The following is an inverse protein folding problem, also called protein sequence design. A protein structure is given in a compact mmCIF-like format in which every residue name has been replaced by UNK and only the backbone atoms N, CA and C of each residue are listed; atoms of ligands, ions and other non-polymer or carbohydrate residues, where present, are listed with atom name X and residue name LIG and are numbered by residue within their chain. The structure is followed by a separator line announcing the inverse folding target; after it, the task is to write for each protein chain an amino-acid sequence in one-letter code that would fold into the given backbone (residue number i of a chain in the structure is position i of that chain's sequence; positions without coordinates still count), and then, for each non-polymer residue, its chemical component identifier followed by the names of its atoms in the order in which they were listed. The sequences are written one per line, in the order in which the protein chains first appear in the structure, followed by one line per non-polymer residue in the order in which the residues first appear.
data_IF_736726987149
#
_entry.id   IF_736726987149
#
_cell.length_a   1.000
_cell.length_b   1.000
_cell.length_c   1.000
_cell.angle_alpha   90.00
_cell.angle_beta   90.00
_cell.angle_gamma   90.00
#
_symmetry.space_group_name_H-M   'P 1'
#
loop_
_entity.id
_entity.type
_entity.pdbx_description
1 polymer ?
#
# COMPACT_ATOMS: atom_id res chain seq x y z
N UNK A 1 1.37 1.61 -0.62
CA UNK A 1 0.74 0.41 0.42
C UNK A 1 1.83 -0.44 -0.21
N UNK A 2 1.89 -1.64 0.63
CA UNK A 2 2.90 -3.32 -0.29
C UNK A 2 1.45 -4.15 -0.66
N UNK A 3 1.97 -5.02 -1.49
CA UNK A 3 1.30 -5.93 -1.86
C UNK A 3 0.11 -6.97 -0.91
N UNK A 4 1.12 -7.10 0.16
CA UNK A 4 0.70 -8.02 1.51
C UNK A 4 -0.55 -7.32 1.80
N UNK A 5 -1.24 -6.08 1.97
CA UNK A 5 -1.99 -5.44 2.28
C UNK A 5 -3.26 -6.04 1.12
N UNK A 6 -2.96 -6.57 0.17
CA UNK A 6 -4.03 -7.06 -0.53
C UNK A 6 -4.71 -8.56 -0.64
N UNK A 7 -3.72 -9.09 0.28
CA UNK A 7 -4.13 -10.65 0.38
C UNK A 7 -5.26 -9.95 2.18
N UNK A 8 -6.75 -10.97 1.96
CA UNK A 8 -7.58 -10.41 3.24
C UNK A 8 -6.93 -10.58 4.44
N UNK A 9 -6.25 -12.31 4.57
CA UNK A 9 -5.81 -12.20 6.19
C UNK A 9 -4.62 -11.53 6.58
N UNK A 10 -3.65 -10.89 5.63
CA UNK A 10 -3.25 -10.10 5.63
C UNK A 10 -2.82 -8.54 5.79
N UNK A 11 -4.51 -7.89 5.59
CA UNK A 11 -4.61 -6.78 5.42
C UNK A 11 -4.21 -5.19 6.32
N UNK A 12 -4.28 -6.11 7.51
CA UNK A 12 -4.38 -5.16 9.27
C UNK A 12 -2.99 -5.90 9.58
N UNK A 13 -1.92 -6.56 9.09
CA UNK A 13 -0.72 -6.46 9.70
C UNK A 13 -0.04 -5.48 9.38
N UNK A 14 0.61 -4.85 10.29
CA UNK A 14 1.08 -3.36 10.20
C UNK A 14 3.09 -4.12 9.68
N UNK A 15 3.42 -2.69 9.08
CA UNK A 15 4.56 -3.22 8.59
C UNK A 15 5.77 -3.44 9.09
N UNK A 16 6.72 -4.77 9.19
CA UNK A 16 7.73 -5.22 9.33
C UNK A 16 9.12 -4.09 9.89
N UNK A 17 8.76 -3.13 9.94
CA UNK A 17 9.71 -1.48 10.25
C UNK A 17 9.19 -0.92 11.01
N UNK A 18 9.35 -0.59 11.76
CA UNK A 18 8.87 0.69 12.88
C UNK A 18 9.38 2.02 12.31
N UNK A 19 8.45 2.87 11.94
CA UNK A 19 8.02 4.25 11.82
C UNK A 19 8.68 4.59 13.33
N UNK A 20 9.92 5.59 13.63
CA UNK A 20 9.53 6.12 14.82
C UNK A 20 9.17 5.44 16.00
N UNK A 21 9.12 4.45 16.02
CA UNK A 21 8.95 3.84 17.02
C UNK A 21 7.43 2.99 16.92
N UNK A 22 6.60 3.13 15.96
CA UNK A 22 5.68 3.30 15.63
C UNK A 22 5.57 2.32 14.58
N UNK A 23 4.59 0.66 14.49
CA UNK A 23 4.25 0.19 13.27
C UNK A 23 3.08 0.43 12.62
N UNK A 24 3.14 1.51 11.86
CA UNK A 24 2.03 1.67 10.87
C UNK A 24 2.44 1.85 9.69
N UNK A 25 1.00 1.39 8.70
CA UNK A 25 1.11 2.20 6.97
C UNK A 25 0.71 3.38 6.58
N UNK A 26 0.12 4.17 7.68
CA UNK A 26 0.02 5.40 7.65
C UNK A 26 0.42 6.58 8.56
N UNK A 27 1.94 6.01 7.97
CA UNK A 27 2.89 7.19 8.86
C UNK A 27 2.66 8.94 8.78
N UNK A 28 1.83 9.31 7.84
CA UNK A 28 1.90 10.68 7.60
C UNK A 28 2.91 11.60 7.45
N UNK A 29 3.17 12.72 7.98
CA UNK A 29 4.30 13.89 7.97
C UNK A 29 5.54 12.92 8.79
N UNK A 30 5.26 11.97 9.62
CA UNK A 30 6.30 11.06 10.08
C UNK A 30 7.10 10.23 9.55
N UNK A 31 6.88 10.06 8.26
CA UNK A 31 7.16 9.29 7.25
C UNK A 31 8.28 10.29 6.69
N UNK A 32 8.11 11.87 6.67
CA UNK A 32 9.06 12.60 5.91
C UNK A 32 10.40 12.93 7.35
N UNK A 33 9.68 13.07 8.24
CA UNK A 33 10.75 13.82 9.02
C UNK A 33 12.20 11.81 9.82
N UNK A 34 11.20 10.67 9.38
CA UNK A 34 12.04 9.70 9.33
C UNK A 34 12.88 9.10 8.04
N UNK A 35 12.31 9.69 6.90
CA UNK A 35 13.02 9.42 6.24
C UNK A 35 14.85 10.45 5.84
N UNK A 36 13.96 11.63 6.47
CA UNK A 36 15.32 13.00 6.38
C UNK A 36 16.09 12.42 7.52
N UNK A 37 15.41 12.24 8.47
CA UNK A 37 16.26 11.59 9.86
C UNK A 37 17.55 10.57 9.91
N UNK A 38 16.91 9.41 8.89
CA UNK A 38 17.56 8.22 9.13
C UNK A 38 18.32 7.75 7.83
N UNK A 39 18.07 8.30 6.88
CA UNK A 39 18.18 8.45 5.35
C UNK A 39 19.24 9.46 4.82
N UNK A 40 18.82 10.56 5.39
CA UNK A 40 19.55 12.16 5.07
C UNK A 40 18.73 12.59 3.68
N UNK A 41 17.69 12.04 3.38
CA UNK A 41 16.82 12.21 2.09
C UNK A 41 16.06 13.70 2.28
N UNK A 42 15.93 14.92 1.54
CA UNK A 42 15.68 15.82 1.95
C UNK A 42 14.43 16.02 1.29
N UNK A 43 12.99 16.33 2.26
CA UNK A 43 11.50 16.54 2.25
C UNK A 43 11.55 16.47 -0.03
N UNK A 44 12.01 17.58 -0.15
CA UNK A 44 12.07 18.17 -1.87
C UNK A 44 12.45 16.26 -2.87
N UNK A 45 13.10 16.18 -2.44
CA UNK A 45 13.82 14.81 -2.94
C UNK A 45 12.79 13.49 -2.56
N UNK A 46 12.30 13.55 -1.39
CA UNK A 46 11.53 12.52 -1.30
C UNK A 46 10.05 12.63 -2.26
N UNK A 47 9.45 13.91 -2.67
CA UNK A 47 8.59 14.24 -3.09
C UNK A 47 8.79 13.91 -4.50
N UNK A 48 9.87 14.05 -5.07
CA UNK A 48 10.18 13.81 -6.36
C UNK A 48 10.28 11.90 -6.59
N UNK A 49 10.81 11.12 -5.80
CA UNK A 49 10.17 9.59 -5.21
C UNK A 49 9.52 9.20 -5.26
N UNK A 50 7.84 9.93 -4.76
CA UNK A 50 6.70 9.95 -4.45
C UNK A 50 6.45 10.41 -6.29
N UNK A 51 6.26 10.83 -6.47
CA UNK A 51 5.97 11.27 -8.51
C UNK A 51 6.30 9.56 -9.31
N UNK A 52 7.71 9.69 -9.13
CA UNK A 52 8.36 8.34 -9.81
C UNK A 52 7.41 7.50 -9.91
N UNK A 53 7.06 6.92 -8.40
CA UNK A 53 6.37 6.11 -8.08
C UNK A 53 4.86 6.17 -8.74
N UNK A 54 4.48 7.37 -8.59
CA UNK A 54 2.79 7.24 -9.50
C UNK A 54 2.96 7.07 -10.90
N UNK A 55 4.00 7.55 -11.34
CA UNK A 55 4.40 7.06 -12.97
C UNK A 55 4.51 5.78 -12.68
N UNK A 56 5.21 5.24 -12.33
CA UNK A 56 5.73 3.76 -12.50
C UNK A 56 4.36 2.87 -11.76
N UNK A 57 3.44 3.55 -11.02
CA UNK A 57 1.78 2.73 -10.49
C UNK A 57 1.15 3.17 -12.04
N UNK A 58 1.41 4.39 -12.81
CA UNK A 58 0.72 4.77 -14.06
C UNK A 58 0.91 3.24 -15.04
N UNK A 59 2.01 2.97 -15.13
CA UNK A 59 2.77 2.11 -16.28
C UNK A 59 2.11 0.58 -15.75
N UNK A 60 2.23 0.59 -14.79
CA UNK A 60 2.13 -1.15 -14.01
C UNK A 60 0.68 -1.42 -14.01
N UNK A 61 -0.30 -0.47 -13.72
CA UNK A 61 -2.05 -0.46 -13.51
C UNK A 61 -2.25 -1.50 -14.98
N UNK A 62 -2.10 -1.03 -15.73
CA UNK A 62 -3.12 -2.03 -16.99
C UNK A 62 -2.73 -3.27 -17.11
N UNK A 63 -0.67 -3.57 -16.68
CA UNK A 63 -0.65 -4.69 -16.58
C UNK A 63 -1.38 -5.54 -15.41
N UNK A 64 -1.19 -4.98 -14.23
CA UNK A 64 -2.72 -5.68 -13.15
C UNK A 64 -3.50 -6.46 -13.83
N UNK A 65 -4.32 -5.06 -14.79
CA UNK A 65 -5.78 -5.91 -14.84
C UNK A 65 -5.66 -6.85 -16.32
N UNK A 66 -4.69 -7.09 -16.98
CA UNK A 66 -4.19 -8.02 -17.78
C UNK A 66 -4.32 -9.28 -17.43
N UNK A 67 -3.78 -9.30 -16.20
CA UNK A 67 -3.18 -10.42 -15.34
C UNK A 67 -4.42 -11.09 -14.70
N UNK A 68 -5.50 -10.08 -14.22
CA UNK A 68 -6.76 -10.17 -14.01
C UNK A 68 -7.78 -11.02 -14.76
N UNK A 69 -7.24 -10.66 -15.96
CA UNK A 69 -8.03 -11.17 -17.33
C UNK A 69 -7.44 -12.64 -17.13
N UNK A 70 -6.46 -12.95 -17.91
CA UNK A 70 -5.58 -13.84 -18.01
C UNK A 70 -5.46 -14.56 -16.84
N UNK A 71 -5.92 -14.67 -15.56
CA UNK A 71 -5.70 -15.59 -14.43
C UNK A 71 -6.75 -15.93 -13.33
N UNK A 72 -7.81 -16.30 -13.55
CA UNK A 72 -8.83 -16.21 -12.49
C UNK A 72 -8.59 -16.18 -11.60
N UNK A 73 -7.89 -16.87 -10.82
CA UNK A 73 -7.37 -16.94 -9.02
C UNK A 73 -6.65 -15.53 -8.81
N UNK A 74 -6.21 -15.06 -9.61
CA UNK A 74 -5.48 -13.69 -9.19
C UNK A 74 -6.81 -12.41 -9.23
N UNK A 75 -7.99 -12.73 -9.85
CA UNK A 75 -8.57 -12.00 -9.97
C UNK A 75 -9.07 -10.69 -8.66
N UNK A 76 -9.60 -11.55 -8.11
CA UNK A 76 -9.90 -10.67 -6.63
C UNK A 76 -8.39 -9.67 -5.84
N UNK A 77 -7.14 -10.75 -5.67
CA UNK A 77 -6.09 -10.30 -5.17
C UNK A 77 -6.20 -9.03 -6.12
N UNK A 78 -5.53 -8.90 -7.11
CA UNK A 78 -5.35 -8.01 -8.25
C UNK A 78 -6.15 -6.89 -8.15
N UNK A 79 -7.51 -6.50 -7.74
CA UNK A 79 -8.14 -6.12 -7.76
C UNK A 79 -8.07 -4.95 -6.00
N UNK A 80 -8.17 -5.93 -5.38
CA UNK A 80 -7.59 -5.44 -4.00
C UNK A 80 -6.37 -4.75 -3.82
N UNK A 81 -5.34 -5.36 -4.53
CA UNK A 81 -4.37 -4.22 -5.06
C UNK A 81 -3.98 -3.15 -5.56
N UNK A 82 -4.76 -3.10 -6.54
CA UNK A 82 -5.11 -1.45 -6.86
C UNK A 82 -5.90 -0.83 -6.01
N UNK A 83 -6.81 -1.29 -5.63
CA UNK A 83 -7.61 -0.42 -4.21
C UNK A 83 -6.42 -0.07 -3.28
N UNK A 84 -5.62 -0.70 -2.28
CA UNK A 84 -4.47 -0.86 -1.58
C UNK A 84 -3.64 0.34 -2.41
N UNK A 85 -3.33 0.05 -3.41
CA UNK A 85 -1.80 0.99 -4.16
C UNK A 85 -2.65 2.34 -4.57
N UNK A 86 -3.93 2.37 -5.04
CA UNK A 86 -4.51 3.66 -5.14
C UNK A 86 -4.35 4.58 -3.56
N UNK A 87 -5.20 3.76 -2.44
CA UNK A 87 -5.38 4.81 -1.71
C UNK A 87 -3.93 4.48 -0.67
N UNK A 88 -2.84 4.26 -1.24
CA UNK A 88 -1.31 3.93 -0.89
C UNK A 88 -0.97 5.80 -1.24
N UNK A 89 -1.37 6.00 -2.18
CA UNK A 89 -0.68 7.09 -3.05
C UNK A 89 -1.55 8.34 -2.61
N UNK A 90 -3.01 8.15 -2.31
CA UNK A 90 -3.73 9.10 -1.70
C UNK A 90 -3.20 9.49 -0.95
N UNK A 91 -2.90 8.86 0.06
CA UNK A 91 -2.28 9.01 1.54
C UNK A 91 -0.55 10.03 1.40
N UNK A 92 -0.07 9.51 0.57
CA UNK A 92 1.06 10.59 0.14
C UNK A 92 1.01 11.57 -0.33
N UNK A 93 0.01 12.25 -1.08
CA UNK A 93 -0.44 12.86 -1.97
C UNK A 93 -1.20 14.08 -1.24
N UNK A 94 -1.88 13.72 0.08
CA UNK A 94 -2.93 14.37 1.03
C UNK A 94 -1.46 15.58 1.44
N UNK A 95 -2.39 16.47 2.08
CA UNK A 95 -1.93 17.82 2.22
C UNK A 95 -1.32 17.39 3.72
N UNK A 96 -1.15 16.52 4.43
CA UNK A 96 -0.69 16.62 5.71
C UNK A 96 0.78 15.61 5.26
N UNK A 97 0.95 15.20 4.13
CA UNK A 97 2.12 14.49 3.77
C UNK A 97 2.83 15.17 3.24
N UNK A 98 3.20 14.67 1.58
CA UNK A 98 3.68 15.81 0.74
C UNK A 98 2.75 16.61 0.10
N UNK A 99 1.69 17.15 -0.13
CA UNK A 99 1.02 18.15 -0.86
C UNK A 99 1.33 18.01 -1.75
N UNK A 100 0.84 17.47 -2.42
CA UNK A 100 1.26 17.10 -4.08
C UNK A 100 -0.45 16.90 -4.80
N UNK A 101 -1.63 16.95 -4.06
CA UNK A 101 -2.66 17.47 -4.96
C UNK A 101 -3.67 15.80 -5.17
N UNK A 102 -3.60 15.41 -6.08
CA UNK A 102 -4.90 14.34 -6.09
C UNK A 102 -3.85 13.78 -7.22
N UNK A 103 -3.63 12.11 -7.00
CA UNK A 103 -2.41 11.62 -7.91
C UNK A 103 -3.39 11.01 -9.09
N UNK A 104 -3.02 11.34 -10.20
CA UNK A 104 -4.12 10.61 -11.36
C UNK A 104 -3.85 9.54 -12.22
N UNK A 105 -3.62 8.34 -11.62
CA UNK A 105 -3.25 6.90 -11.71
C UNK A 105 -3.77 5.96 -12.81
N UNK A 106 -4.44 6.86 -13.86
CA UNK A 106 -5.45 6.80 -14.77
C UNK A 106 -6.63 5.38 -14.21
N UNK A 107 -6.70 4.58 -15.85
CA UNK A 107 -8.00 4.06 -16.03
C UNK A 107 -7.93 3.00 -14.98
N UNK A 108 -7.09 1.93 -14.68
CA UNK A 108 -6.52 1.18 -14.34
C UNK A 108 -6.78 1.09 -13.37
N UNK A 109 -6.99 2.28 -12.12
CA UNK A 109 -7.42 2.18 -10.64
C UNK A 109 -8.73 2.68 -10.66
N UNK A 110 -9.71 2.69 -11.32
CA UNK A 110 -11.07 2.99 -11.29
C UNK A 110 -12.35 2.15 -11.41
N UNK A 111 -13.46 2.46 -11.00
CA UNK A 111 -13.88 1.35 -11.42
C UNK A 111 -14.54 -0.06 -10.84
N UNK A 112 -13.22 -0.22 -10.03
CA UNK A 112 -13.17 -1.04 -8.59
C UNK A 112 -14.78 -0.96 -7.99
N UNK A 113 -15.49 -2.01 -7.52
CA UNK A 113 -16.23 -2.32 -6.44
C UNK A 113 -15.97 -2.65 -4.94
N UNK A 114 -16.29 -2.10 -4.53
CA UNK A 114 -15.67 -2.95 -2.95
C UNK A 114 -15.32 -4.32 -2.59
N UNK A 115 -14.46 -4.53 -1.83
CA UNK A 115 -14.62 -5.99 -1.22
C UNK A 115 -14.63 -6.25 -0.57
N UNK A 116 -15.61 -7.53 -0.12
CA UNK A 116 -15.42 -8.17 1.43
C UNK A 116 -14.59 -7.87 2.21
N UNK A 117 -14.64 -7.48 3.10
CA UNK A 117 -13.70 -7.70 4.85
C UNK A 117 -13.31 -9.01 5.23
N UNK A 118 -12.05 -9.26 5.18
CA UNK A 118 -11.98 -10.55 5.29
C UNK A 118 -12.80 -11.17 6.77
N UNK A 119 -12.96 -11.83 7.49
CA UNK A 119 -12.98 -12.15 9.00
C UNK A 119 -11.66 -12.84 10.02
N UNK A 120 -11.02 -11.88 10.26
CA UNK A 120 -10.15 -12.28 10.87
C UNK A 120 -10.26 -12.81 12.11
N UNK A 121 -9.57 -14.14 12.38
CA UNK A 121 -9.31 -14.27 13.66
C UNK A 121 -7.56 -13.85 14.02
N UNK A 122 -7.76 -12.94 15.46
CA UNK A 122 -6.34 -12.47 15.36
C UNK A 122 -5.13 -13.35 15.82
N UNK A 123 -4.74 -14.02 14.80
CA UNK A 123 -3.35 -14.56 15.66
C UNK A 123 -2.34 -13.34 16.19
N UNK A 124 -1.37 -14.00 17.24
CA UNK A 124 -0.52 -13.28 17.35
C UNK A 124 0.73 -13.22 16.47
N UNK A 125 1.31 -11.74 16.36
CA UNK A 125 2.18 -11.61 15.00
C UNK A 125 3.15 -12.38 15.23
N UNK A 126 3.96 -12.92 14.07
CA UNK A 126 5.26 -13.97 14.57
C UNK A 126 4.94 -15.13 14.35
N UNK A 127 3.45 -15.40 15.17
CA UNK A 127 3.48 -16.68 15.20
C UNK A 127 3.15 -17.70 13.97
N UNK A 128 3.65 -18.67 13.14
CA UNK A 128 3.15 -19.17 12.41
C UNK A 128 2.27 -20.14 12.52
N UNK A 129 1.11 -20.13 11.50
CA UNK A 129 -0.10 -20.61 11.55
C UNK A 129 -0.34 -22.21 12.15
N UNK A 130 1.22 -22.59 11.56
CA UNK A 130 1.61 -24.22 11.56
C UNK A 130 1.85 -24.76 12.78
N UNK A 131 1.89 -23.68 13.74
CA UNK A 131 2.19 -24.20 15.35
C UNK A 131 1.24 -24.23 15.88
N UNK A 132 0.87 -25.19 17.05
CA UNK A 132 -0.25 -26.11 17.90
C UNK A 132 -0.68 -24.64 18.23
N UNK A 133 -1.94 -24.85 18.63
CA UNK A 133 -2.68 -23.67 19.91
C UNK A 133 -2.54 -24.04 21.23
N UNK A 134 -1.98 -22.92 21.72
CA UNK A 134 -1.81 -23.63 23.33
C UNK A 134 -2.93 -23.59 24.22
#
# INVERSE_FOLDING_TARGET
MITTAAYPDYANNPPGISFMGKKTWKPGKYLQTFIAGVFGVPVREQAQIVERIAEAMIDIGPHVRLAMERYPGFRDIGKRMLLCWGEGMASLYDKKTYSLGTPELGEAFMGMSDHESGKQERLPIGRSDLLPRR
#
